data_IF_658206634839
#
_entry.id   IF_658206634839
#
_cell.length_a   1.000
_cell.length_b   1.000
_cell.length_c   1.000
_cell.angle_alpha   90.00
_cell.angle_beta   90.00
_cell.angle_gamma   90.00
#
_symmetry.space_group_name_H-M   'P 1'
#
loop_
_entity.id
_entity.type
_entity.pdbx_description
1 polymer ?
#
# COMPACT_ATOMS: atom_id res chain seq x y z
N UNK A 1 3.02 -28.46 -11.22
CA UNK A 1 1.71 -27.62 -10.56
C UNK A 1 1.84 -26.25 -10.22
N UNK A 2 2.80 -25.67 -10.00
CA UNK A 2 3.29 -23.70 -9.64
C UNK A 2 2.99 -22.99 -11.24
N UNK A 3 3.18 -23.81 -12.39
CA UNK A 3 3.44 -23.21 -13.65
C UNK A 3 1.67 -22.98 -14.03
N UNK A 4 0.79 -23.87 -13.63
CA UNK A 4 -0.34 -23.52 -13.78
C UNK A 4 -1.12 -22.45 -12.96
N UNK A 5 -0.38 -22.11 -11.66
CA UNK A 5 -1.45 -20.60 -11.04
C UNK A 5 -0.93 -19.92 -11.03
N UNK A 6 0.47 -19.28 -11.53
CA UNK A 6 0.92 -17.95 -11.98
C UNK A 6 -0.36 -17.79 -13.47
N UNK A 7 -0.29 -18.77 -14.47
CA UNK A 7 -1.21 -18.31 -15.44
C UNK A 7 -2.16 -18.20 -15.19
N UNK A 8 -3.15 -18.47 -14.17
CA UNK A 8 -4.69 -18.48 -13.54
C UNK A 8 -4.52 -17.40 -12.82
N UNK A 9 -3.57 -16.64 -12.00
CA UNK A 9 -3.67 -15.14 -11.44
C UNK A 9 -3.43 -14.21 -12.34
N UNK A 10 -2.64 -14.22 -13.21
CA UNK A 10 -2.37 -13.47 -14.34
C UNK A 10 -3.57 -13.05 -15.31
N UNK A 11 -4.83 -14.38 -15.92
CA UNK A 11 -5.44 -14.14 -16.03
C UNK A 11 -6.75 -13.62 -15.45
N UNK A 12 -6.91 -13.46 -14.25
CA UNK A 12 -7.46 -12.93 -13.54
C UNK A 12 -7.95 -11.99 -13.10
N UNK A 13 -6.65 -11.45 -13.04
CA UNK A 13 -5.79 -9.69 -12.90
C UNK A 13 -6.53 -9.04 -14.47
N UNK A 14 -6.12 -9.42 -15.39
CA UNK A 14 -6.09 -8.83 -16.63
C UNK A 14 -7.68 -8.88 -16.84
N UNK A 15 -8.27 -10.44 -16.66
CA UNK A 15 -10.25 -10.16 -16.83
C UNK A 15 -11.05 -8.95 -15.97
N UNK A 16 -10.26 -8.98 -14.62
CA UNK A 16 -10.72 -7.70 -13.37
C UNK A 16 -10.79 -6.37 -14.08
N UNK A 17 -9.58 -5.90 -14.87
CA UNK A 17 -9.67 -5.01 -14.91
C UNK A 17 -10.30 -4.78 -16.51
N UNK A 18 -10.32 -5.37 -17.25
CA UNK A 18 -10.92 -5.24 -18.39
C UNK A 18 -12.80 -5.56 -18.31
N UNK A 19 -13.24 -5.90 -17.39
CA UNK A 19 -14.66 -6.29 -17.16
C UNK A 19 -15.44 -4.84 -16.54
N UNK A 20 -14.46 -3.52 -16.33
CA UNK A 20 -14.79 -2.34 -15.70
C UNK A 20 -14.87 -1.30 -16.64
N UNK A 21 -14.35 -1.73 -18.10
CA UNK A 21 -14.06 -0.87 -19.16
C UNK A 21 -14.71 -1.36 -20.35
N UNK A 22 -15.82 -1.80 -20.12
CA UNK A 22 -16.68 -2.06 -21.11
C UNK A 22 -18.25 -1.35 -21.12
N UNK A 23 -18.13 -0.29 -20.81
CA UNK A 23 -19.64 0.56 -21.20
C UNK A 23 -19.05 2.16 -21.33
N UNK A 24 -19.79 2.87 -22.75
CA UNK A 24 -19.58 4.46 -23.13
C UNK A 24 -18.41 4.71 -23.54
N UNK A 25 -18.43 4.90 -24.87
CA UNK A 25 -17.21 5.65 -25.39
C UNK A 25 -17.81 7.06 -25.76
N UNK A 26 -17.06 8.37 -24.63
CA UNK A 26 -17.89 9.54 -24.85
C UNK A 26 -16.79 10.24 -23.80
N UNK A 27 -15.77 11.03 -24.10
CA UNK A 27 -15.22 11.74 -23.50
C UNK A 27 -14.83 11.85 -21.74
N UNK A 28 -14.19 11.05 -21.20
CA UNK A 28 -13.92 11.11 -19.54
C UNK A 28 -12.44 11.68 -19.46
N UNK A 29 -12.25 12.50 -18.44
CA UNK A 29 -11.48 12.55 -17.55
C UNK A 29 -12.03 11.64 -16.53
N UNK A 30 -11.36 10.36 -16.49
CA UNK A 30 -12.19 8.97 -15.64
C UNK A 30 -11.55 8.52 -14.62
N UNK A 31 -11.89 10.05 -13.34
CA UNK A 31 -11.13 9.43 -12.00
C UNK A 31 -11.91 8.33 -11.79
N UNK A 32 -10.98 7.32 -11.65
CA UNK A 32 -11.61 6.05 -11.12
C UNK A 32 -12.13 6.07 -9.87
N UNK A 33 -13.88 5.54 -9.88
CA UNK A 33 -14.56 5.65 -8.67
C UNK A 33 -13.69 5.00 -7.15
N UNK A 34 -13.83 5.90 -6.41
CA UNK A 34 -13.39 5.23 -5.40
C UNK A 34 -14.33 3.96 -4.57
N UNK A 35 -13.82 3.14 -3.69
CA UNK A 35 -14.79 1.74 -3.04
C UNK A 35 -15.66 2.94 -2.42
N UNK A 36 -15.50 3.70 -0.97
CA UNK A 36 -16.72 4.89 -0.16
C UNK A 36 -18.32 5.07 -1.71
N UNK A 37 -17.52 5.57 -2.74
CA UNK A 37 -18.16 5.97 -4.00
C UNK A 37 -19.22 4.90 -4.16
N UNK A 38 -18.80 4.18 -5.15
CA UNK A 38 -18.97 2.75 -5.32
C UNK A 38 -20.24 2.36 -4.24
N UNK A 39 -20.28 2.22 -3.00
CA UNK A 39 -20.91 1.72 -1.96
C UNK A 39 -22.30 2.98 -1.83
N UNK A 40 -21.43 4.20 -1.81
CA UNK A 40 -22.73 5.21 -1.42
C UNK A 40 -23.79 5.25 -2.46
N UNK A 41 -23.05 4.58 -3.68
CA UNK A 41 -24.31 4.63 -5.34
C UNK A 41 -24.90 3.23 -5.06
N UNK A 42 -24.52 2.24 -4.54
CA UNK A 42 -25.63 1.30 -4.33
C UNK A 42 -26.84 1.83 -3.43
N UNK A 43 -26.05 2.65 -2.16
CA UNK A 43 -27.06 3.00 -0.94
C UNK A 43 -28.20 3.73 -1.77
N UNK A 44 -28.01 4.43 -3.16
CA UNK A 44 -28.69 5.55 -3.38
C UNK A 44 -29.70 4.77 -4.69
N UNK A 45 -29.30 3.72 -5.05
CA UNK A 45 -30.11 2.34 -5.98
C UNK A 45 -31.06 1.91 -4.82
N UNK A 46 -30.48 1.63 -3.28
CA UNK A 46 -31.27 0.59 -2.29
C UNK A 46 -32.36 1.52 -2.03
N UNK A 47 -32.15 2.70 -2.08
CA UNK A 47 -32.93 4.38 -1.54
C UNK A 47 -34.36 4.20 -2.59
N UNK A 48 -33.85 4.23 -4.21
CA UNK A 48 -35.12 4.10 -5.01
C UNK A 48 -35.54 3.10 -5.28
N UNK A 49 -35.30 1.44 -4.86
CA UNK A 49 -35.88 0.49 -5.19
C UNK A 49 -36.97 0.36 -3.62
N UNK A 50 -36.32 1.15 -2.55
CA UNK A 50 -37.20 1.07 -1.35
C UNK A 50 -38.61 2.31 -1.52
N UNK A 51 -38.63 3.12 -2.69
CA UNK A 51 -39.69 3.72 -2.96
C UNK A 51 -40.76 3.66 -3.84
N UNK A 52 -40.15 2.28 -4.59
CA UNK A 52 -41.13 1.94 -5.36
C UNK A 52 -42.43 1.36 -4.81
N UNK A 53 -43.52 1.53 -5.56
CA UNK A 53 -44.68 1.18 -4.68
C UNK A 53 -45.55 -0.04 -5.16
N UNK A 54 -44.57 -0.79 -5.59
CA UNK A 54 -44.81 -2.59 -5.63
C UNK A 54 -43.93 -3.26 -4.45
N UNK A 55 -43.18 -2.68 -3.73
CA UNK A 55 -42.26 -3.52 -2.71
C UNK A 55 -43.27 -3.54 -1.50
N UNK A 56 -43.07 -4.61 -0.52
CA UNK A 56 -44.31 -4.83 0.49
C UNK A 56 -43.69 -4.07 1.11
N UNK A 57 -44.36 -3.99 2.31
CA UNK A 57 -44.32 -3.42 3.22
C UNK A 57 -42.87 -3.84 4.37
N UNK A 58 -43.32 -5.12 4.41
CA UNK A 58 -42.28 -6.12 4.90
C UNK A 58 -40.20 -5.80 4.16
N UNK A 59 -40.62 -5.97 3.10
CA UNK A 59 -38.81 -5.50 1.99
C UNK A 59 -38.67 -4.23 2.50
N UNK A 60 -39.60 -3.10 2.23
CA UNK A 60 -39.12 -1.76 2.62
C UNK A 60 -38.64 -2.02 4.20
N UNK A 61 -38.59 -2.37 5.03
CA UNK A 61 -37.85 -2.95 6.42
C UNK A 61 -36.88 -3.16 6.19
N UNK A 62 -36.77 -4.32 5.65
CA UNK A 62 -35.72 -5.27 4.90
C UNK A 62 -34.20 -3.98 4.35
N UNK A 63 -35.10 -2.88 3.45
CA UNK A 63 -34.04 -2.16 2.40
C UNK A 63 -33.91 -1.19 3.58
N UNK A 64 -34.71 -0.82 4.01
CA UNK A 64 -34.12 0.40 5.32
C UNK A 64 -32.87 -0.48 6.64
N UNK A 65 -33.13 -1.73 6.84
CA UNK A 65 -31.99 -1.84 7.27
C UNK A 65 -30.29 -2.66 6.51
N UNK A 66 -31.06 -2.94 5.47
CA UNK A 66 -29.60 -2.80 4.64
C UNK A 66 -28.97 -1.57 4.36
N UNK A 67 -29.93 -0.53 4.02
CA UNK A 67 -29.50 0.72 3.50
C UNK A 67 -28.77 1.25 4.88
N UNK A 68 -29.07 1.38 6.37
CA UNK A 68 -28.48 1.61 7.66
C UNK A 68 -27.29 0.77 7.57
N UNK A 69 -26.98 -0.53 7.21
CA UNK A 69 -25.68 -1.45 7.60
C UNK A 69 -24.81 -0.78 6.50
N UNK A 70 -25.24 -0.79 5.11
CA UNK A 70 -24.02 -0.24 4.34
C UNK A 70 -23.44 1.10 4.77
N UNK A 71 -24.57 2.66 5.11
CA UNK A 71 -23.85 3.52 6.10
C UNK A 71 -22.91 3.35 7.01
N UNK A 72 -23.42 2.41 7.75
CA UNK A 72 -22.64 1.95 9.31
C UNK A 72 -21.04 1.48 8.38
N UNK A 73 -21.23 0.98 7.54
CA UNK A 73 -19.59 0.39 7.00
C UNK A 73 -18.91 1.74 6.24
N UNK A 74 -19.70 2.39 5.88
CA UNK A 74 -18.66 3.99 5.66
C UNK A 74 -18.44 4.74 6.56
N UNK A 75 -18.62 4.00 7.95
CA UNK A 75 -18.21 5.39 9.04
C UNK A 75 -16.35 5.11 8.66
N UNK A 76 -15.96 6.64 8.54
CA UNK A 76 -14.95 7.11 8.44
C UNK A 76 -13.42 6.70 8.80
N UNK A 77 -14.02 6.27 10.79
CA UNK A 77 -13.00 5.78 11.72
C UNK A 77 -12.39 4.20 10.62
N UNK A 78 -12.84 3.47 10.48
CA UNK A 78 -13.47 2.36 9.70
C UNK A 78 -12.22 2.45 7.83
N UNK A 79 -11.68 3.43 7.94
CA UNK A 79 -11.18 3.69 6.61
C UNK A 79 -9.98 4.32 6.79
N UNK A 80 -9.05 3.99 5.68
CA UNK A 80 -7.99 4.47 5.61
C UNK A 80 -7.76 5.83 4.96
N UNK A 81 -8.00 5.07 4.01
CA UNK A 81 -8.44 6.63 2.57
C UNK A 81 -9.89 6.12 1.62
N UNK A 82 -10.16 6.84 0.59
CA UNK A 82 -11.65 6.69 -0.18
C UNK A 82 -11.75 4.91 -0.65
N UNK A 83 -10.48 4.30 -0.67
CA UNK A 83 -10.38 2.70 -1.40
C UNK A 83 -9.97 1.91 -0.29
N UNK A 84 -9.63 2.37 1.02
CA UNK A 84 -8.77 1.27 1.57
C UNK A 84 -8.67 1.19 3.42
N UNK A 85 -9.54 -0.02 3.14
CA UNK A 85 -10.43 -0.19 4.93
C UNK A 85 -8.82 -0.18 5.94
N UNK A 86 -9.39 0.39 7.19
CA UNK A 86 -8.16 0.42 8.41
C UNK A 86 -8.15 -1.03 8.69
N UNK A 87 -6.45 -1.75 8.93
CA UNK A 87 -6.32 -2.86 9.14
C UNK A 87 -7.50 -2.74 10.82
N UNK A 88 -6.93 -2.21 11.51
CA UNK A 88 -7.97 -2.36 13.01
C UNK A 88 -9.13 -2.52 12.90
N UNK A 89 -10.24 -1.75 12.10
CA UNK A 89 -10.89 -1.64 11.75
C UNK A 89 -12.02 -2.63 10.88
N UNK A 90 -11.34 -2.61 10.30
CA UNK A 90 -11.95 -3.19 8.31
C UNK A 90 -12.89 -4.10 8.70
N UNK A 91 -12.65 -5.40 9.44
CA UNK A 91 -13.69 -6.28 10.25
C UNK A 91 -14.81 -5.71 10.15
N UNK A 92 -14.87 -4.13 10.66
CA UNK A 92 -16.56 -3.80 11.04
C UNK A 92 -17.08 -3.20 9.87
N UNK A 93 -16.32 -2.92 8.53
CA UNK A 93 -16.82 -2.93 6.81
C UNK A 93 -17.26 -3.92 6.48
N UNK A 94 -16.76 -5.26 6.59
CA UNK A 94 -16.75 -6.14 5.75
C UNK A 94 -18.28 -7.00 6.74
N UNK A 95 -18.32 -6.64 7.91
CA UNK A 95 -19.86 -7.37 9.01
C UNK A 95 -20.79 -6.59 8.91
N UNK A 96 -20.56 -5.44 8.06
CA UNK A 96 -21.67 -4.59 8.21
C UNK A 96 -22.45 -4.95 6.47
N UNK A 97 -21.68 -5.15 5.57
CA UNK A 97 -21.92 -4.93 4.92
C UNK A 97 -22.42 -6.92 4.70
N UNK A 98 -21.92 -7.79 5.08
CA UNK A 98 -22.64 -8.77 5.24
C UNK A 98 -23.82 -9.14 5.88
N UNK A 99 -24.00 -8.11 7.12
CA UNK A 99 -25.50 -7.75 7.55
C UNK A 99 -26.45 -7.17 6.36
N UNK A 100 -26.42 -6.35 5.79
CA UNK A 100 -26.70 -5.63 4.57
C UNK A 100 -26.85 -6.91 3.43
N UNK A 101 -26.20 -7.60 2.72
CA UNK A 101 -26.86 -8.77 2.03
C UNK A 101 -27.73 -9.71 2.87
N UNK A 102 -27.60 -9.87 4.00
CA UNK A 102 -28.42 -11.34 4.68
C UNK A 102 -29.85 -10.47 4.64
N UNK A 103 -30.52 -9.03 4.68
CA UNK A 103 -31.54 -8.34 4.35
C UNK A 103 -32.11 -8.22 2.81
N UNK A 104 -31.40 -8.09 2.08
CA UNK A 104 -31.54 -8.33 1.00
C UNK A 104 -31.54 -9.76 0.47
N UNK A 105 -31.12 -10.81 1.09
CA UNK A 105 -31.30 -11.98 0.33
C UNK A 105 -32.72 -12.37 0.95
N UNK A 106 -33.33 -11.75 1.83
CA UNK A 106 -34.44 -12.24 2.68
C UNK A 106 -35.51 -11.55 1.64
N UNK A 107 -35.41 -10.60 1.42
CA UNK A 107 -36.65 -9.74 0.34
C UNK A 107 -36.17 -10.78 -0.42
N UNK A 108 -35.31 -11.02 -1.65
CA UNK A 108 -35.39 -12.11 -2.77
C UNK A 108 -36.30 -13.30 -2.64
N UNK A 109 -36.61 -13.42 -1.33
CA UNK A 109 -37.69 -14.44 -0.71
C UNK A 109 -39.41 -14.17 -0.72
N UNK A 110 -39.39 -12.99 -1.21
CA UNK A 110 -41.04 -12.28 -1.44
C UNK A 110 -41.20 -12.92 -2.45
N UNK A 111 -42.38 -13.44 -2.34
CA UNK A 111 -42.98 -13.62 -4.16
C UNK A 111 -43.71 -12.64 -4.49
N UNK A 112 -43.79 -11.62 -3.93
CA UNK A 112 -44.49 -10.81 -4.80
C UNK A 112 -43.36 -9.67 -5.59
N UNK A 113 -42.20 -10.21 -5.01
CA UNK A 113 -41.73 -8.98 -5.80
C UNK A 113 -41.63 -9.37 -7.09
N UNK A 114 -41.54 -8.24 -7.58
CA UNK A 114 -41.37 -8.49 -9.30
C UNK A 114 -39.98 -8.92 -9.90
N UNK A 115 -39.42 -9.77 -11.39
CA UNK A 115 -38.56 -10.45 -11.67
C UNK A 115 -37.51 -9.28 -11.85
N UNK A 116 -37.80 -7.90 -12.04
CA UNK A 116 -36.62 -7.00 -12.37
C UNK A 116 -36.15 -6.43 -11.14
N UNK A 117 -37.12 -6.01 -10.22
CA UNK A 117 -36.34 -5.93 -8.88
C UNK A 117 -35.17 -6.78 -8.24
N UNK A 118 -36.10 -8.51 -8.53
CA UNK A 118 -34.80 -9.49 -7.79
C UNK A 118 -33.74 -9.04 -8.52
N UNK A 119 -33.43 -9.34 -9.59
CA UNK A 119 -32.34 -9.43 -10.18
C UNK A 119 -31.78 -8.08 -10.27
N UNK A 120 -32.18 -6.58 -9.89
CA UNK A 120 -31.31 -5.29 -9.37
C UNK A 120 -30.37 -5.55 -8.20
N UNK A 121 -31.67 -6.04 -7.17
CA UNK A 121 -31.23 -7.00 -6.02
C UNK A 121 -29.89 -7.17 -5.73
N UNK A 122 -30.22 -8.73 -7.04
CA UNK A 122 -29.06 -10.06 -7.13
C UNK A 122 -27.83 -8.58 -7.63
N UNK A 123 -27.71 -8.33 -8.49
CA UNK A 123 -26.41 -7.38 -8.73
C UNK A 123 -26.26 -6.33 -7.88
N UNK A 124 -26.93 -5.91 -6.88
CA UNK A 124 -26.39 -5.16 -5.80
C UNK A 124 -25.54 -6.05 -5.04
N UNK A 125 -26.01 -7.18 -4.22
CA UNK A 125 -25.42 -8.27 -3.91
C UNK A 125 -24.20 -8.60 -4.78
N UNK A 126 -23.71 -8.75 -5.97
CA UNK A 126 -23.03 -9.46 -6.59
C UNK A 126 -21.63 -7.77 -6.30
N UNK A 127 -22.38 -6.93 -6.40
CA UNK A 127 -21.12 -5.67 -6.28
C UNK A 127 -20.73 -5.57 -4.71
N UNK A 128 -21.69 -5.49 -4.19
CA UNK A 128 -21.37 -5.61 -2.77
C UNK A 128 -20.28 -6.71 -2.45
N UNK A 129 -20.06 -7.92 -2.84
CA UNK A 129 -19.75 -9.35 -2.82
C UNK A 129 -18.28 -8.58 -3.21
N UNK A 130 -17.90 -8.02 -4.40
CA UNK A 130 -16.93 -7.93 -5.38
C UNK A 130 -16.17 -7.22 -4.39
N UNK A 131 -16.81 -5.76 -4.20
CA UNK A 131 -16.22 -4.86 -3.37
C UNK A 131 -15.43 -5.21 -2.40
N UNK A 132 -15.87 -5.58 -1.25
CA UNK A 132 -15.60 -6.41 0.19
C UNK A 132 -14.39 -7.54 -0.66
N UNK A 133 -14.88 -8.72 -1.60
CA UNK A 133 -13.47 -9.53 -1.83
C UNK A 133 -12.20 -8.37 -2.22
N UNK A 134 -12.40 -7.47 -3.27
CA UNK A 134 -11.01 -6.34 -3.95
C UNK A 134 -10.41 -6.10 -2.73
N UNK A 135 -11.38 -5.70 -1.35
CA UNK A 135 -10.44 -4.73 -0.43
C UNK A 135 -9.60 -5.74 0.45
N UNK A 136 -10.41 -6.94 0.41
CA UNK A 136 -9.42 -8.37 1.05
C UNK A 136 -8.40 -8.41 0.21
N UNK A 137 -7.83 -8.75 -1.03
CA UNK A 137 -6.99 -9.23 -1.99
C UNK A 137 -6.04 -8.08 -1.90
N UNK A 138 -6.79 -6.77 -1.98
CA UNK A 138 -5.64 -5.70 -2.29
C UNK A 138 -4.92 -5.66 -0.74
N UNK A 139 -5.47 -5.84 0.56
CA UNK A 139 -4.86 -5.82 1.91
C UNK A 139 -4.12 -7.12 2.04
N UNK A 140 -3.88 -7.91 1.36
CA UNK A 140 -3.32 -9.74 1.09
C UNK A 140 -2.25 -8.89 0.23
N UNK A 141 -2.20 -8.45 -0.83
CA UNK A 141 -1.13 -7.96 -1.90
C UNK A 141 -0.24 -7.15 -0.85
N UNK A 142 -0.84 -6.33 -0.17
CA UNK A 142 0.37 -5.11 0.56
C UNK A 142 1.12 -6.10 1.44
N UNK A 143 0.38 -7.44 1.59
CA UNK A 143 0.91 -7.84 2.95
C UNK A 143 1.67 -8.73 3.00
N UNK A 144 1.89 -9.52 1.32
CA UNK A 144 2.36 -10.45 0.73
C UNK A 144 3.79 -10.08 0.55
N UNK A 145 4.14 -8.38 0.23
CA UNK A 145 5.68 -7.87 -0.26
C UNK A 145 6.71 -7.86 1.23
N UNK A 146 5.99 -7.59 2.53
CA UNK A 146 6.47 -6.83 3.71
C UNK A 146 6.24 -8.23 4.60
N UNK A 147 5.63 -8.90 4.64
CA UNK A 147 5.63 -10.25 5.85
C UNK A 147 7.03 -11.61 5.10
N UNK A 148 7.36 -11.31 5.78
CA UNK A 148 8.47 -12.20 5.43
C UNK A 148 8.63 -13.48 6.98
N UNK A 149 8.21 -13.61 7.98
CA UNK A 149 7.93 -14.23 8.87
C UNK A 149 7.37 -15.70 8.17
N UNK A 150 8.09 -16.95 8.53
CA UNK A 150 6.88 -18.42 8.14
C UNK A 150 5.81 -18.23 8.66
N UNK A 151 5.66 -17.81 9.98
CA UNK A 151 4.39 -18.11 10.88
C UNK A 151 3.26 -17.23 10.18
N UNK A 152 3.72 -15.28 9.81
CA UNK A 152 3.08 -14.76 9.01
C UNK A 152 2.53 -15.15 7.83
N UNK A 153 3.49 -15.12 6.92
CA UNK A 153 2.97 -16.29 5.40
C UNK A 153 2.05 -17.48 5.53
N UNK A 154 2.29 -17.61 6.49
CA UNK A 154 1.16 -19.25 6.81
C UNK A 154 -0.01 -18.51 6.95
N UNK A 155 -0.20 -17.28 7.56
CA UNK A 155 -1.72 -16.94 8.09
C UNK A 155 -2.07 -16.14 6.88
N UNK A 156 -1.48 -15.18 5.72
CA UNK A 156 -1.45 -15.02 4.72
C UNK A 156 -2.09 -16.27 3.32
N UNK A 157 -1.52 -17.40 3.45
CA UNK A 157 -1.81 -18.54 2.87
C UNK A 157 -3.32 -18.85 2.94
N UNK A 158 -3.36 -19.25 4.76
CA UNK A 158 -5.02 -19.16 5.67
C UNK A 158 -5.89 -18.34 4.88
N UNK A 159 -5.25 -17.07 4.68
CA UNK A 159 -6.54 -15.88 3.91
C UNK A 159 -6.48 -16.18 2.92
N UNK A 160 -6.17 -16.48 1.71
CA UNK A 160 -6.00 -16.98 0.77
C UNK A 160 -6.82 -17.92 0.30
N UNK A 161 -6.60 -19.39 1.56
CA UNK A 161 -7.96 -20.35 1.33
C UNK A 161 -9.19 -19.39 1.63
N UNK A 162 -9.23 -18.73 2.81
CA UNK A 162 -10.67 -18.22 2.84
C UNK A 162 -11.16 -17.28 1.39
N UNK A 163 -10.79 -16.57 0.77
CA UNK A 163 -10.87 -15.69 -0.56
C UNK A 163 -11.73 -16.79 -1.29
N UNK A 164 -10.67 -17.96 -1.40
CA UNK A 164 -11.39 -19.03 -2.70
C UNK A 164 -12.37 -19.59 -2.39
N UNK A 165 -12.72 -20.14 -1.13
CA UNK A 165 -13.57 -20.51 -0.53
C UNK A 165 -15.06 -19.61 -0.65
N UNK A 166 -14.37 -18.18 -0.38
CA UNK A 166 -15.20 -17.09 -0.89
C UNK A 166 -15.92 -17.22 -2.25
N UNK A 167 -15.30 -17.12 -3.27
CA UNK A 167 -15.00 -17.23 -4.74
C UNK A 167 -16.31 -18.09 -5.02
N UNK A 168 -15.91 -19.89 -4.90
CA UNK A 168 -17.14 -20.51 -5.03
C UNK A 168 -18.10 -20.66 -4.40
N UNK A 169 -18.61 -19.55 -3.13
CA UNK A 169 -19.75 -19.21 -2.65
C UNK A 169 -20.69 -18.13 -3.48
N UNK A 170 -19.62 -17.33 -4.04
CA UNK A 170 -19.49 -16.50 -4.83
C UNK A 170 -20.50 -16.52 -6.69
N UNK A 171 -20.02 -17.79 -6.84
CA UNK A 171 -20.07 -18.43 -7.85
C UNK A 171 -21.65 -18.98 -7.69
N UNK A 172 -21.99 -19.28 -6.43
CA UNK A 172 -22.72 -20.58 -6.57
C UNK A 172 -24.15 -19.14 -6.10
N UNK A 173 -23.79 -18.10 -5.99
CA UNK A 173 -24.98 -16.88 -5.60
C UNK A 173 -25.48 -16.67 -4.16
N UNK A 174 -24.12 -17.66 -3.13
CA UNK A 174 -24.27 -17.46 -2.17
C UNK A 174 -23.85 -16.47 -1.37
N UNK A 175 -24.36 -15.21 -2.05
CA UNK A 175 -23.19 -13.85 -1.22
C UNK A 175 -22.80 -13.75 0.03
N UNK A 176 -23.85 -13.54 1.30
CA UNK A 176 -23.85 -13.50 2.66
C UNK A 176 -22.81 -14.39 3.25
N UNK A 177 -22.62 -15.97 2.81
CA UNK A 177 -21.92 -16.86 2.85
C UNK A 177 -20.63 -16.60 2.59
N UNK A 178 -19.99 -16.20 1.43
CA UNK A 178 -19.02 -15.13 0.45
C UNK A 178 -18.26 -14.64 1.24
N UNK A 179 -19.06 -13.40 1.46
CA UNK A 179 -18.84 -12.38 2.74
C UNK A 179 -18.22 -12.66 3.91
N UNK A 180 -19.01 -14.10 4.35
CA UNK A 180 -18.54 -15.11 5.47
C UNK A 180 -16.64 -15.14 5.87
N UNK A 181 -16.91 -15.60 4.48
CA UNK A 181 -15.26 -16.18 4.27
C UNK A 181 -14.41 -15.15 3.83
N UNK A 182 -14.85 -13.97 3.52
CA UNK A 182 -13.70 -12.34 3.17
C UNK A 182 -13.26 -12.06 5.05
N UNK A 183 -14.46 -12.07 5.51
CA UNK A 183 -14.62 -11.74 6.94
C UNK A 183 -13.42 -12.55 7.91
N UNK A 184 -13.33 -13.76 7.34
CA UNK A 184 -12.58 -14.96 8.09
C UNK A 184 -11.15 -14.53 7.30
N UNK A 185 -10.93 -14.33 6.08
CA UNK A 185 -9.51 -14.21 5.56
C UNK A 185 -8.93 -12.72 6.21
N UNK A 186 -9.48 -11.97 6.71
CA UNK A 186 -9.51 -10.70 7.66
C UNK A 186 -8.93 -10.56 8.96
N UNK A 187 -9.75 -11.88 9.52
CA UNK A 187 -8.92 -12.63 10.40
C UNK A 187 -8.13 -12.75 10.64
N UNK A 188 -7.34 -14.05 9.27
CA UNK A 188 -6.11 -13.90 9.43
C UNK A 188 -5.02 -13.09 9.04
N UNK A 189 -5.35 -11.95 8.31
CA UNK A 189 -4.68 -10.26 7.97
C UNK A 189 -4.54 -10.05 9.43
N UNK A 190 -5.71 -9.62 9.77
CA UNK A 190 -5.06 -9.59 11.65
C UNK A 190 -3.97 -10.31 12.58
N UNK A 191 -4.10 -11.47 12.24
CA UNK A 191 -3.00 -12.40 12.71
C UNK A 191 -1.91 -12.16 12.09
N UNK A 192 -1.66 -12.25 11.04
CA UNK A 192 0.06 -11.72 10.58
C UNK A 192 0.28 -10.26 10.80
N UNK A 193 -0.71 -9.53 11.03
CA UNK A 193 -0.26 -8.33 11.53
C UNK A 193 0.27 -8.59 13.28
N UNK A 194 -0.04 -9.38 14.05
CA UNK A 194 0.00 -9.63 15.36
C UNK A 194 1.34 -10.24 15.52
N UNK A 195 2.07 -11.08 14.53
CA UNK A 195 3.17 -11.87 14.47
C UNK A 195 4.46 -10.64 15.11
N UNK A 196 4.99 -10.72 16.32
CA UNK A 196 6.08 -9.89 16.67
C UNK A 196 7.31 -9.86 16.15
N UNK A 197 7.39 -11.05 15.07
CA UNK A 197 8.12 -10.88 13.86
C UNK A 197 7.95 -10.58 12.33
N UNK A 198 6.96 -9.70 12.88
CA UNK A 198 6.03 -8.87 11.87
C UNK A 198 6.99 -7.39 12.08
N UNK A 199 8.84 -7.46 10.80
CA UNK A 199 8.63 -5.71 10.45
C UNK A 199 7.64 -5.35 10.66
N UNK A 200 7.23 -4.70 11.57
CA UNK A 200 6.66 -3.30 10.84
C UNK A 200 7.77 -2.93 10.90
N UNK A 201 8.98 -2.41 10.34
CA UNK A 201 9.45 -0.69 9.81
C UNK A 201 8.26 0.01 10.34
N UNK A 202 8.22 0.18 12.04
CA UNK A 202 7.71 0.96 12.59
C UNK A 202 9.04 2.34 13.17
N UNK A 203 9.14 3.13 12.46
CA UNK A 203 9.34 4.12 12.46
C UNK A 203 8.94 5.12 13.07
N UNK A 204 8.86 4.79 14.40
CA UNK A 204 7.84 5.48 15.85
C UNK A 204 8.65 6.22 15.86
N UNK A 205 8.66 7.75 14.93
CA UNK A 205 9.10 9.08 15.47
C UNK A 205 10.88 9.08 14.73
N UNK A 206 10.87 9.34 13.53
CA UNK A 206 12.16 10.16 13.31
C UNK A 206 13.22 9.65 13.63
N UNK A 207 13.81 7.86 13.93
CA UNK A 207 15.04 7.19 14.11
C UNK A 207 14.63 6.04 13.88
N UNK A 208 15.34 5.40 13.47
CA UNK A 208 15.12 3.72 13.03
C UNK A 208 16.67 3.18 12.55
N UNK A 209 17.17 1.51 12.78
CA UNK A 209 18.08 1.43 11.62
C UNK A 209 17.53 0.24 11.40
N UNK A 210 17.73 -0.70 10.49
CA UNK A 210 17.14 -1.94 9.94
C UNK A 210 18.52 -2.80 9.13
N UNK A 211 18.69 -3.95 9.89
CA UNK A 211 19.42 -5.76 9.49
C UNK A 211 18.81 -5.74 7.94
N UNK A 212 19.07 -5.87 6.88
CA UNK A 212 19.24 -5.91 5.40
C UNK A 212 19.61 -7.25 4.64
N UNK A 213 20.34 -7.67 5.38
CA UNK A 213 20.64 -8.81 4.92
C UNK A 213 20.64 -10.69 5.86
N UNK A 214 20.21 -9.70 6.77
CA UNK A 214 19.68 -10.63 7.89
C UNK A 214 20.45 -11.47 8.80
N UNK A 215 21.80 -11.01 8.79
CA UNK A 215 23.35 -11.23 9.57
C UNK A 215 23.08 -11.24 10.82
N UNK A 216 22.00 -10.40 11.56
CA UNK A 216 22.09 -9.94 12.67
C UNK A 216 22.62 -8.37 13.00
N UNK A 217 23.10 -8.19 12.12
CA UNK A 217 23.60 -6.49 12.38
C UNK A 217 22.71 -5.38 11.79
N UNK A 218 23.08 -4.28 12.26
CA UNK A 218 22.64 -3.13 11.43
C UNK A 218 23.39 -2.97 10.25
N UNK A 219 22.23 -2.56 8.47
CA UNK A 219 23.26 -2.33 7.80
C UNK A 219 22.85 -0.86 7.93
N UNK A 220 22.01 -0.58 7.72
CA UNK A 220 21.03 1.04 8.06
C UNK A 220 20.53 1.65 9.40
N UNK A 221 20.61 3.16 9.41
CA UNK A 221 20.28 3.69 10.55
C UNK A 221 19.71 5.43 9.65
N UNK A 222 18.78 5.51 9.81
CA UNK A 222 17.96 6.75 9.32
C UNK A 222 17.71 7.51 10.83
N UNK A 223 18.06 8.70 10.58
CA UNK A 223 17.11 9.45 11.41
C UNK A 223 16.75 11.52 10.79
N UNK A 224 15.21 11.55 10.22
CA UNK A 224 14.90 12.34 10.62
C UNK A 224 15.05 14.14 11.43
N UNK A 225 15.57 14.56 11.53
CA UNK A 225 15.72 15.84 12.24
C UNK A 225 14.43 16.91 12.24
N UNK A 226 13.41 16.89 12.61
CA UNK A 226 12.44 17.96 12.60
C UNK A 226 13.28 19.54 12.41
N UNK A 227 12.75 20.37 11.47
CA UNK A 227 13.35 21.23 11.78
C UNK A 227 13.11 22.81 12.92
N UNK A 228 14.25 23.31 13.32
CA UNK A 228 13.86 24.13 14.53
C UNK A 228 12.88 25.44 14.06
N UNK A 229 12.49 25.69 12.80
CA UNK A 229 11.80 26.77 12.09
C UNK A 229 10.32 26.33 11.16
N UNK A 230 9.40 27.10 11.58
CA UNK A 230 8.40 26.43 10.47
C UNK A 230 8.98 26.99 9.06
N UNK A 231 8.86 25.93 7.63
CA UNK A 231 9.44 26.53 6.16
C UNK A 231 10.66 26.42 6.47
N UNK A 232 11.33 25.68 7.28
CA UNK A 232 12.97 24.92 7.29
C UNK A 232 12.53 23.88 6.33
N UNK A 233 13.47 23.19 5.48
CA UNK A 233 13.89 21.70 5.38
C UNK A 233 14.08 21.16 6.42
N UNK A 234 13.54 19.68 6.25
CA UNK A 234 13.41 18.81 7.41
C UNK A 234 15.03 18.12 6.82
N UNK A 235 15.73 17.50 7.76
CA UNK A 235 17.45 17.06 7.58
C UNK A 235 17.13 15.75 7.87
N UNK A 236 17.15 15.02 7.27
CA UNK A 236 17.92 13.27 7.75
C UNK A 236 19.29 13.25 7.29
N UNK A 237 19.81 12.18 8.86
CA UNK A 237 21.53 12.01 9.04
C UNK A 237 21.26 10.26 9.10
N UNK A 238 21.62 9.85 7.99
CA UNK A 238 21.81 8.50 7.54
C UNK A 238 23.04 7.72 7.25
N UNK A 239 22.95 6.74 7.76
CA UNK A 239 24.42 5.95 7.63
C UNK A 239 23.76 4.48 7.27
N UNK A 240 24.80 4.03 6.70
CA UNK A 240 25.13 2.66 5.71
C UNK A 240 26.15 1.86 5.60
N UNK A 241 26.41 0.45 5.81
CA UNK A 241 27.11 -0.44 6.08
C UNK A 241 28.13 -0.13 4.85
N UNK A 242 29.14 -0.45 4.71
CA UNK A 242 29.92 -0.38 3.43
C UNK A 242 29.61 -1.74 2.69
N UNK A 243 29.31 -3.01 3.47
CA UNK A 243 28.94 -3.93 3.04
C UNK A 243 27.51 -4.34 1.56
N UNK A 244 26.03 -3.17 2.52
CA UNK A 244 25.14 -3.39 1.55
C UNK A 244 25.81 -2.39 0.29
N UNK A 245 26.53 -1.15 0.36
CA UNK A 245 26.93 -0.76 -1.00
C UNK A 245 28.24 -1.23 -1.69
N UNK A 246 28.49 -2.10 -1.25
CA UNK A 246 29.31 -2.94 -2.26
C UNK A 246 30.92 -2.16 -2.42
N UNK A 247 31.55 -1.54 -1.61
CA UNK A 247 32.31 -0.11 -2.15
C UNK A 247 33.05 0.26 -0.82
N UNK A 248 34.63 0.11 -0.20
CA UNK A 248 35.22 1.15 0.33
C UNK A 248 35.37 2.36 -0.62
N UNK A 249 35.28 2.24 -1.55
CA UNK A 249 35.35 3.36 -2.48
C UNK A 249 34.40 4.22 -3.18
N UNK A 250 33.92 5.54 -3.28
CA UNK A 250 32.91 6.02 -4.20
C UNK A 250 32.78 5.51 -5.15
N UNK A 251 33.72 5.13 -6.02
CA UNK A 251 33.57 4.55 -7.73
C UNK A 251 32.89 3.56 -7.47
N UNK A 252 32.81 2.44 -6.27
CA UNK A 252 32.12 1.19 -6.21
C UNK A 252 30.70 1.25 -5.47
N UNK A 253 30.57 2.87 -4.12
CA UNK A 253 29.31 2.93 -3.57
C UNK A 253 28.07 3.25 -4.51
N UNK A 254 27.52 2.71 -4.89
CA UNK A 254 26.21 3.03 -5.27
C UNK A 254 24.81 3.17 -4.83
N UNK A 255 24.40 4.19 -4.51
CA UNK A 255 23.10 4.41 -3.61
C UNK A 255 22.07 5.50 -4.41
N UNK A 256 21.20 4.79 -4.84
CA UNK A 256 19.88 6.14 -5.12
C UNK A 256 18.67 5.85 -4.22
N UNK A 257 18.25 7.51 -4.31
CA UNK A 257 17.19 7.59 -3.04
C UNK A 257 15.64 7.53 -3.82
N UNK A 258 14.20 6.98 -3.89
CA UNK A 258 13.18 7.67 -4.48
C UNK A 258 12.47 7.85 -3.13
N UNK A 259 11.50 8.67 -3.84
CA UNK A 259 10.46 8.79 -2.67
C UNK A 259 8.66 8.61 -2.95
N UNK A 260 8.10 8.22 -2.12
CA UNK A 260 6.60 8.06 -2.74
C UNK A 260 5.93 8.13 -1.62
N UNK A 261 4.48 9.02 -2.05
CA UNK A 261 3.38 9.34 -1.05
C UNK A 261 2.57 8.16 -1.07
N UNK A 262 1.62 7.64 -0.23
CA UNK A 262 1.38 6.88 0.11
C UNK A 262 -0.09 6.81 -0.49
N UNK A 263 -0.12 7.13 -1.45
CA UNK A 263 -1.52 6.95 -2.98
C UNK A 263 -1.18 6.00 -3.69
N UNK A 264 -1.66 4.27 -2.82
CA UNK A 264 -1.48 3.58 -3.57
C UNK A 264 -1.65 2.83 -5.08
N UNK A 265 -2.10 4.35 -5.46
CA UNK A 265 -2.39 3.69 -7.17
C UNK A 265 -1.48 5.57 -8.13
N UNK A 266 -0.88 6.24 -7.54
CA UNK A 266 -0.37 6.97 -8.04
C UNK A 266 1.29 6.57 -8.64
N UNK A 267 1.62 6.56 -9.74
CA UNK A 267 2.83 6.35 -10.47
C UNK A 267 3.57 7.35 -10.30
N UNK A 268 2.61 9.22 -10.31
CA UNK A 268 3.48 10.24 -10.26
C UNK A 268 4.32 10.26 -8.66
N UNK A 269 5.48 10.07 -9.58
CA UNK A 269 6.55 10.76 -8.36
C UNK A 269 6.33 12.06 -8.53
N UNK A 270 6.18 12.48 -7.01
CA UNK A 270 6.48 14.30 -7.10
C UNK A 270 7.81 14.77 -7.55
N UNK A 271 8.49 14.38 -8.47
CA UNK A 271 9.83 15.32 -8.59
C UNK A 271 9.55 16.61 -8.68
N UNK A 272 8.30 17.40 -8.71
CA UNK A 272 8.06 18.78 -8.26
C UNK A 272 7.60 19.14 -7.58
N UNK A 273 7.78 18.48 -5.85
CA UNK A 273 7.48 18.63 -4.55
C UNK A 273 8.42 18.36 -3.42
N UNK A 274 9.06 17.89 -3.60
CA UNK A 274 10.79 17.39 -3.11
C UNK A 274 11.67 17.94 -3.78
N UNK A 275 12.21 18.91 -2.99
CA UNK A 275 13.49 19.58 -3.46
C UNK A 275 14.76 18.77 -2.24
N UNK A 276 15.66 18.52 -2.55
CA UNK A 276 15.99 17.06 -2.07
C UNK A 276 17.94 17.76 -2.11
N UNK A 277 18.27 17.83 -1.54
CA UNK A 277 20.04 18.14 -1.66
C UNK A 277 20.56 18.08 -0.16
N UNK A 278 22.04 18.48 -0.38
CA UNK A 278 22.86 18.40 0.57
C UNK A 278 24.60 19.36 0.11
N UNK A 279 24.94 19.91 0.82
CA UNK A 279 26.34 20.43 1.05
C UNK A 279 27.00 20.69 -0.13
N UNK A 280 27.81 19.61 -1.09
CA UNK A 280 28.30 18.57 -2.21
C UNK A 280 27.23 18.90 -3.03
N UNK A 281 26.14 18.83 -3.56
CA UNK A 281 25.47 18.75 -4.56
C UNK A 281 25.26 20.18 -4.67
N UNK A 282 24.92 20.93 -3.75
CA UNK A 282 24.73 22.62 -3.83
C UNK A 282 26.24 23.05 -4.68
N UNK A 283 27.17 22.38 -3.83
CA UNK A 283 28.69 22.85 -4.83
C UNK A 283 28.70 22.84 -5.74
N UNK A 284 28.42 21.77 -6.74
CA UNK A 284 29.11 20.72 -7.88
C UNK A 284 28.04 19.92 -8.37
N UNK A 285 26.79 19.78 -7.84
CA UNK A 285 25.55 19.68 -8.94
C UNK A 285 25.27 20.93 -9.75
N UNK A 286 24.86 20.93 -11.15
CA UNK A 286 24.63 21.80 -11.75
C UNK A 286 23.17 22.82 -11.74
N UNK A 287 22.20 21.57 -10.60
CA UNK A 287 20.57 22.48 -10.53
C UNK A 287 20.84 22.11 -9.04
N UNK A 288 21.75 22.03 -8.17
CA UNK A 288 22.35 22.35 -6.70
C UNK A 288 21.16 21.39 -6.25
N UNK A 289 20.58 20.17 -6.56
CA UNK A 289 19.45 19.81 -6.20
C UNK A 289 20.04 18.05 -5.86
N UNK A 290 19.31 16.97 -5.38
CA UNK A 290 19.54 15.53 -5.71
C UNK A 290 18.18 15.25 -6.28
N UNK A 291 18.46 14.47 -7.25
CA UNK A 291 17.61 14.06 -8.60
C UNK A 291 16.95 12.47 -8.01
N UNK A 292 16.11 12.24 -7.52
CA UNK A 292 15.21 11.55 -6.80
C UNK A 292 15.25 10.12 -7.95
N UNK A 293 14.98 9.21 -7.82
CA UNK A 293 14.63 7.95 -8.36
C UNK A 293 13.12 8.06 -8.58
N UNK A 294 12.74 7.78 -9.83
CA UNK A 294 11.07 8.49 -10.55
C UNK A 294 10.75 6.40 -10.28
N UNK A 295 9.19 6.17 -9.27
CA UNK A 295 9.52 5.05 -8.96
C UNK A 295 7.61 4.77 -9.66
N UNK A 296 7.47 4.59 -11.09
CA UNK A 296 6.75 4.33 -12.24
C UNK A 296 6.23 3.19 -11.84
N UNK A 297 6.65 1.79 -11.70
CA UNK A 297 6.44 0.67 -11.36
C UNK A 297 6.83 -0.04 -10.24
N UNK A 298 5.97 -0.73 -9.96
CA UNK A 298 6.60 -2.30 -8.96
C UNK A 298 7.62 -2.75 -9.32
N UNK A 299 8.20 -3.15 -10.46
CA UNK A 299 9.13 -3.55 -10.99
C UNK A 299 10.69 -2.62 -10.66
N UNK A 300 10.17 -1.46 -10.63
CA UNK A 300 11.41 -0.05 -10.19
C UNK A 300 11.80 -0.63 -9.04
N UNK A 301 11.14 -1.02 -7.57
CA UNK A 301 11.31 -1.91 -6.92
C UNK A 301 12.36 -2.80 -6.49
N UNK A 302 12.63 -3.58 -7.85
CA UNK A 302 13.06 -4.65 -7.83
C UNK A 302 14.18 -4.73 -8.57
N UNK A 303 15.08 -3.77 -8.81
CA UNK A 303 16.18 -3.49 -10.20
C UNK A 303 16.67 -2.41 -9.51
N UNK A 304 18.02 -1.61 -10.10
CA UNK A 304 18.60 -0.66 -9.44
C UNK A 304 18.05 0.50 -10.58
N UNK A 305 17.60 1.70 -10.02
CA UNK A 305 17.55 2.29 -10.95
C UNK A 305 17.86 2.89 -12.20
N UNK A 306 17.43 3.43 -13.23
CA UNK A 306 18.34 3.95 -14.50
C UNK A 306 18.49 5.47 -13.81
N UNK A 307 17.38 6.26 -13.52
CA UNK A 307 16.90 7.30 -13.25
C UNK A 307 17.17 7.39 -12.07
N UNK A 308 17.45 8.89 -11.32
CA UNK A 308 18.25 9.37 -10.37
C UNK A 308 19.94 9.62 -10.18
N UNK A 309 19.93 10.45 -9.45
CA UNK A 309 21.54 11.06 -9.03
C UNK A 309 21.97 9.26 -8.02
N UNK A 310 23.56 9.19 -8.00
CA UNK A 310 24.00 8.67 -7.14
C UNK A 310 24.25 9.47 -5.99
N UNK A 311 23.49 9.07 -4.56
CA UNK A 311 24.32 9.90 -3.52
C UNK A 311 25.31 10.11 -2.96
N UNK A 312 26.43 8.92 -3.46
CA UNK A 312 27.80 8.86 -2.92
C UNK A 312 28.64 9.38 -4.14
N UNK A 313 29.13 10.66 -4.28
CA UNK A 313 29.38 11.16 -5.39
C UNK A 313 30.92 11.46 -4.45
N UNK A 314 31.96 11.88 -5.50
CA UNK A 314 33.07 12.85 -5.33
C UNK A 314 33.65 13.75 -6.17
N UNK A 315 33.84 14.46 -6.08
CA UNK A 315 34.07 15.43 -7.38
C UNK A 315 35.85 15.30 -6.81
N UNK A 316 36.58 15.08 -8.12
CA UNK A 316 37.83 14.81 -8.98
C UNK A 316 38.30 15.53 -8.74
N UNK A 317 38.34 16.54 -8.46
CA UNK A 317 39.56 17.81 -8.25
C UNK A 317 39.56 18.40 -6.96
N UNK A 318 38.56 18.31 -6.02
CA UNK A 318 38.86 18.57 -4.80
C UNK A 318 39.06 17.25 -3.51
N UNK A 319 38.31 16.07 -4.26
CA UNK A 319 38.49 14.62 -3.65
C UNK A 319 37.43 15.17 -2.24
N UNK A 320 36.62 16.28 -2.73
CA UNK A 320 35.48 16.41 -1.70
C UNK A 320 34.32 14.93 -1.82
N UNK A 321 33.81 14.89 -0.80
CA UNK A 321 32.78 13.83 -0.95
C UNK A 321 31.42 14.12 -0.41
N UNK A 322 30.22 13.53 -1.26
CA UNK A 322 28.99 14.16 -0.83
C UNK A 322 28.50 12.90 0.38
N UNK A 323 29.31 11.72 1.01
CA UNK A 323 28.75 11.35 2.49
C UNK A 323 30.83 10.72 2.37
N UNK A 324 30.64 10.57 3.85
CA UNK A 324 32.09 10.29 4.35
C UNK A 324 32.37 8.81 4.97
N UNK A 325 32.76 8.25 4.36
CA UNK A 325 33.53 6.23 5.08
C UNK A 325 33.99 7.31 6.38
N UNK A 326 32.89 6.32 7.19
CA UNK A 326 33.86 5.63 8.82
C UNK A 326 34.15 4.61 8.54
N UNK A 327 34.80 4.44 9.53
CA UNK A 327 35.55 2.70 9.63
C UNK A 327 34.78 1.84 10.43
N UNK A 328 34.15 3.06 11.53
CA UNK A 328 33.24 1.89 12.25
C UNK A 328 32.05 3.07 12.35
N UNK A 329 30.58 2.60 13.10
CA UNK A 329 29.51 3.21 13.44
C UNK A 329 29.14 2.21 14.82
N UNK A 330 29.13 3.10 15.87
CA UNK A 330 28.20 2.68 16.95
C UNK A 330 26.78 2.31 16.38
N UNK A 331 26.24 3.10 15.72
CA UNK A 331 24.44 2.55 15.36
C UNK A 331 24.35 1.80 14.53
N UNK A 332 25.67 1.20 13.76
CA UNK A 332 26.06 -0.07 12.87
C UNK A 332 26.45 -1.26 13.30
N UNK A 333 26.62 -1.93 14.35
CA UNK A 333 27.25 -2.22 15.19
C UNK A 333 28.73 -2.88 14.97
N UNK A 334 29.37 -1.19 15.18
CA UNK A 334 30.92 -0.80 15.08
C UNK A 334 31.65 -1.35 13.77
N UNK A 335 30.48 -1.45 12.64
CA UNK A 335 30.84 -1.91 11.01
C UNK A 335 31.81 -0.37 10.38
N UNK A 336 32.34 -0.68 9.23
CA UNK A 336 32.52 0.16 8.18
C UNK A 336 31.36 0.79 7.80
N UNK A 337 30.97 1.95 7.64
CA UNK A 337 29.96 2.34 7.00
C UNK A 337 30.18 4.33 6.58
N UNK A 338 29.20 3.98 5.69
CA UNK A 338 29.04 5.92 5.13
C UNK A 338 28.28 6.66 5.68
N UNK A 339 28.40 7.77 6.16
CA UNK A 339 27.55 8.84 6.63
C UNK A 339 27.59 10.08 6.00
N UNK A 340 26.48 10.31 6.21
CA UNK A 340 26.32 11.73 5.73
C UNK A 340 24.25 12.22 6.18
N UNK A 341 24.75 13.52 5.45
CA UNK A 341 23.00 14.66 5.90
C UNK A 341 22.35 14.85 4.28
N UNK A 342 21.26 14.62 4.24
CA UNK A 342 20.83 15.31 3.19
C UNK A 342 19.02 16.39 4.13
N UNK A 343 19.17 17.45 3.01
CA UNK A 343 17.67 18.15 3.42
C UNK A 343 16.47 18.02 2.49
N UNK A 344 15.53 17.80 2.77
CA UNK A 344 14.40 17.50 1.66
C UNK A 344 13.03 18.56 2.06
N UNK A 345 12.33 19.70 1.19
CA UNK A 345 11.25 19.48 1.20
C UNK A 345 10.23 19.00 1.11
N UNK A 346 8.94 19.27 1.42
CA UNK A 346 7.88 18.54 1.17
C UNK A 346 6.41 19.03 1.88
N UNK A 347 5.13 18.64 1.29
CA UNK A 347 3.99 19.09 1.80
C UNK A 347 3.82 18.08 3.00
N UNK A 348 3.00 18.58 3.98
CA UNK A 348 2.87 17.37 5.27
C UNK A 348 2.02 16.88 4.75
N UNK A 349 2.26 15.33 5.09
CA UNK A 349 2.12 14.28 4.30
C UNK A 349 2.39 12.85 5.26
N UNK A 350 1.85 11.34 4.50
CA UNK A 350 2.49 10.51 4.41
C UNK A 350 3.76 10.24 3.56
N UNK A 351 5.07 9.74 4.07
CA UNK A 351 5.81 9.63 2.68
C UNK A 351 6.37 8.28 2.75
N UNK A 352 7.13 7.44 1.99
CA UNK A 352 8.20 6.35 1.98
C UNK A 352 9.25 6.97 1.20
N UNK A 353 10.53 6.56 1.34
CA UNK A 353 11.53 6.95 1.18
C UNK A 353 12.07 5.59 0.81
N UNK A 354 12.59 5.06 -0.70
CA UNK A 354 12.96 3.49 -1.35
C UNK A 354 14.59 4.04 -1.25
N UNK A 355 15.18 3.25 -0.44
CA UNK A 355 16.85 3.27 -0.85
C UNK A 355 17.02 2.22 -1.23
N UNK A 356 17.86 2.45 -2.62
CA UNK A 356 18.26 1.60 -4.24
C UNK A 356 19.57 1.39 -3.44
N UNK A 357 20.61 0.46 -3.62
CA UNK A 357 21.90 -0.19 -3.77
C UNK A 357 21.89 -0.94 -4.90
N UNK A 358 23.12 -1.12 -5.68
CA UNK A 358 23.15 -1.68 -7.05
C UNK A 358 23.11 -3.57 -6.77
N UNK A 359 22.53 -4.29 -7.65
CA UNK A 359 22.46 -5.32 -7.68
C UNK A 359 23.06 -5.98 -8.12
N UNK A 360 24.17 -7.00 -7.69
CA UNK A 360 24.98 -7.60 -8.20
C UNK A 360 24.90 -8.53 -9.74
N UNK A 361 26.17 -9.17 -10.77
CA UNK A 361 26.13 -9.24 -11.75
C UNK A 361 26.22 -11.03 -10.98
N UNK A 362 25.25 -11.87 -11.17
CA UNK A 362 25.38 -13.17 -10.96
C UNK A 362 26.51 -13.87 -10.13
N UNK A 363 26.14 -14.14 -8.62
CA UNK A 363 26.96 -14.72 -8.02
C UNK A 363 26.12 -15.63 -6.41
N UNK A 364 25.99 -13.74 -6.20
CA UNK A 364 25.67 -14.33 -4.56
C UNK A 364 24.24 -13.21 -4.27
N UNK A 365 23.48 -13.98 -3.40
CA UNK A 365 21.84 -13.33 -3.79
C UNK A 365 21.60 -11.70 -2.47
N UNK A 366 22.37 -11.61 -1.96
CA UNK A 366 22.52 -10.08 -1.18
C UNK A 366 22.08 -9.10 -1.93
N UNK A 367 20.84 -8.80 -1.91
CA UNK A 367 19.70 -7.43 -2.29
C UNK A 367 19.47 -6.67 -0.83
N UNK A 368 20.30 -5.37 -0.52
CA UNK A 368 20.25 -4.72 -0.10
C UNK A 368 19.10 -3.15 0.23
N UNK A 369 17.75 -3.73 -0.31
CA UNK A 369 17.41 -2.48 -0.22
C UNK A 369 15.97 -2.51 0.65
N UNK A 370 15.89 -1.13 1.05
CA UNK A 370 15.02 -0.67 2.18
C UNK A 370 14.17 0.30 1.97
N UNK A 371 13.25 0.17 2.46
CA UNK A 371 11.86 0.65 2.53
C UNK A 371 12.07 1.19 3.62
N UNK A 372 11.99 2.65 3.97
CA UNK A 372 11.73 3.30 4.92
C UNK A 372 10.13 4.51 4.56
N UNK A 373 9.48 4.63 5.58
CA UNK A 373 8.09 5.41 5.91
C UNK A 373 8.22 6.83 7.03
N UNK A 374 7.88 7.49 6.90
CA UNK A 374 7.87 8.67 7.56
C UNK A 374 6.71 9.88 7.34
N UNK A 375 6.38 10.43 8.33
CA UNK A 375 5.18 11.66 8.01
C UNK A 375 6.32 13.06 8.62
N UNK A 376 5.14 13.83 7.51
CA UNK A 376 5.85 15.86 7.62
C UNK A 376 4.35 15.92 7.96
N UNK A 377 4.25 16.15 10.00
CA UNK A 377 3.52 16.52 10.30
C UNK A 377 2.68 17.73 9.76
N UNK A 378 1.29 17.60 9.71
CA UNK A 378 0.57 19.49 9.56
C UNK A 378 0.56 19.98 10.64
N UNK A 379 1.21 20.95 10.99
CA UNK A 379 1.37 21.22 11.79
C UNK A 379 -0.07 21.95 12.46
N UNK A 380 -0.79 21.25 13.34
CA UNK A 380 -1.89 22.22 14.34
C UNK A 380 -1.36 22.23 15.40
N UNK A 381 -0.88 23.52 15.33
CA UNK A 381 -0.70 24.28 16.43
C UNK A 381 -2.16 24.63 17.11
#
# INVERSE_FOLDING_TARGET
MNKNREMKRFAVTVFSVLLLSMTYSGNFEIFASTVQQEKQDIINQLENIKNDDNISKKSKKNLELAIKKLEKSLNSEYWKDESTINFKHGKKVLNADQQAIKKLENILKDKKLSNEIKDEIKNININITQLDKSLVENAINELEEIIMSDKGVKKIEKAIEKIDKGNVLLEDEKYSQALKNYVKAWDQIKKALKDPNFKKLKLIHLEGSADLDYDGDNDIYLKILKPKKPNKPYEVDIKMTSECLKGNTVDTAGLKIGFSAPVKHSTESFHEEFDMTNEWFKKYDPDGQINTVVIDSVSTYSQFPETGDNFIQTNSETMENSFDLIPSSPMLDEQESWEGKFQFTGQSGDYHIVIFTPTIPAGEPIICNALASFTIDTTFE
#
